data_IF_337345602969
#
_entry.id   IF_337345602969
#
_cell.length_a   1.000
_cell.length_b   1.000
_cell.length_c   1.000
_cell.angle_alpha   90.00
_cell.angle_beta   90.00
_cell.angle_gamma   90.00
#
_symmetry.space_group_name_H-M   'P 1'
#
loop_
_entity.id
_entity.type
_entity.pdbx_description
1 polymer ?
#
# COMPACT_ATOMS: atom_id res chain seq x y z
N UNK A 1 -13.08 -16.96 -11.61
CA UNK A 1 -14.75 -17.52 -11.00
C UNK A 1 -15.80 -16.68 -11.80
N UNK A 2 -16.19 -17.56 -12.34
CA UNK A 2 -17.56 -16.99 -13.47
C UNK A 2 -18.90 -17.09 -13.39
N UNK A 3 -18.94 -18.24 -11.94
CA UNK A 3 -20.29 -18.09 -10.99
C UNK A 3 -20.81 -17.57 -9.83
N UNK A 4 -19.60 -17.39 -8.94
CA UNK A 4 -19.56 -16.84 -7.87
C UNK A 4 -18.71 -16.27 -7.32
N UNK A 5 -17.94 -15.31 -6.63
CA UNK A 5 -16.99 -14.45 -6.27
C UNK A 5 -16.99 -15.24 -4.78
N UNK A 6 -15.65 -14.98 -4.65
CA UNK A 6 -15.30 -15.65 -2.65
C UNK A 6 -15.50 -14.51 -2.38
N UNK A 7 -15.75 -15.13 -0.86
CA UNK A 7 -15.91 -14.25 0.04
C UNK A 7 -14.41 -13.56 0.68
N UNK A 8 -14.37 -12.37 0.88
CA UNK A 8 -13.39 -11.74 1.58
C UNK A 8 -12.94 -12.10 3.15
N UNK A 9 -11.76 -12.85 3.16
CA UNK A 9 -11.60 -13.12 4.96
C UNK A 9 -11.37 -11.61 5.70
N UNK A 10 -11.61 -10.80 6.46
CA UNK A 10 -11.42 -9.81 7.33
C UNK A 10 -10.18 -10.09 7.47
N UNK A 11 -9.76 -8.89 7.90
CA UNK A 11 -7.65 -8.67 8.40
C UNK A 11 -8.42 -8.50 9.87
N UNK A 12 -6.74 -9.31 10.94
CA UNK A 12 -7.21 -8.88 11.96
C UNK A 12 -6.46 -6.67 12.14
N UNK A 13 -6.79 -6.28 13.21
CA UNK A 13 -6.39 -4.58 13.19
C UNK A 13 -4.88 -4.92 13.77
N UNK A 14 -4.33 -3.80 13.56
CA UNK A 14 -2.35 -3.80 13.86
C UNK A 14 -2.60 -3.90 15.54
N UNK A 15 -1.89 -4.23 16.59
CA UNK A 15 -1.58 -4.44 18.14
C UNK A 15 -1.30 -2.88 18.14
N UNK A 16 -0.55 -2.02 17.64
CA UNK A 16 -0.61 -0.77 18.18
C UNK A 16 -1.68 0.15 17.94
N UNK A 17 -1.68 -0.01 16.56
CA UNK A 17 -2.63 1.49 16.17
C UNK A 17 -4.24 1.28 16.34
N UNK A 18 -4.80 -0.25 16.31
CA UNK A 18 -5.70 -1.21 15.91
C UNK A 18 -6.68 -0.51 14.95
N UNK A 19 -5.49 -0.17 13.62
CA UNK A 19 -6.02 -0.59 12.02
C UNK A 19 -5.90 -1.90 11.66
N UNK A 20 -6.83 -1.72 10.21
CA UNK A 20 -6.76 -2.70 9.53
C UNK A 20 -5.89 -2.15 8.30
N UNK A 21 -5.97 -1.39 7.90
CA UNK A 21 -4.97 -0.36 6.90
C UNK A 21 -3.77 -0.84 6.89
N UNK A 22 -2.92 -0.68 8.57
CA UNK A 22 -1.94 -0.83 9.01
C UNK A 22 -1.47 -2.70 8.57
N UNK A 23 -2.30 -3.65 9.10
CA UNK A 23 -2.20 -4.54 8.62
C UNK A 23 -1.97 -4.89 7.55
N UNK A 24 -2.93 -4.40 6.43
CA UNK A 24 -2.89 -4.54 5.15
C UNK A 24 -1.25 -4.58 4.59
N UNK A 25 -1.14 -3.42 5.03
CA UNK A 25 0.34 -3.10 4.52
C UNK A 25 1.44 -3.72 4.88
N UNK A 26 1.47 -4.28 6.02
CA UNK A 26 2.44 -4.51 6.77
C UNK A 26 2.46 -6.10 5.84
N UNK A 27 1.23 -6.87 5.99
CA UNK A 27 1.36 -8.22 4.95
C UNK A 27 1.75 -8.03 3.73
N UNK A 28 1.63 -6.95 3.05
CA UNK A 28 2.33 -6.74 1.60
C UNK A 28 3.64 -6.22 1.52
N UNK A 29 4.21 -6.08 2.64
CA UNK A 29 5.63 -5.78 2.93
C UNK A 29 6.53 -7.28 3.18
N UNK A 30 5.91 -8.02 3.61
CA UNK A 30 5.89 -9.22 4.47
C UNK A 30 6.51 -10.07 3.61
N UNK A 31 7.94 -10.17 3.82
CA UNK A 31 8.41 -11.79 2.11
C UNK A 31 8.56 -12.78 3.32
N UNK A 32 8.59 -14.38 2.66
CA UNK A 32 8.65 -15.51 3.15
C UNK A 32 7.54 -15.43 4.49
N UNK A 33 6.92 -14.91 4.79
CA UNK A 33 5.63 -14.93 6.05
C UNK A 33 6.48 -14.66 7.14
N UNK A 34 7.70 -13.87 6.78
CA UNK A 34 8.29 -13.10 8.15
C UNK A 34 6.95 -11.92 8.78
N UNK A 35 6.08 -12.16 9.90
CA UNK A 35 5.34 -11.13 10.05
C UNK A 35 6.24 -10.10 10.72
N UNK A 36 6.66 -10.68 12.39
CA UNK A 36 7.19 -9.84 12.89
C UNK A 36 8.44 -9.03 12.29
N UNK A 37 9.31 -9.51 11.29
CA UNK A 37 10.27 -8.60 10.56
C UNK A 37 9.76 -7.49 10.06
N UNK A 38 8.31 -7.87 9.32
CA UNK A 38 7.24 -6.88 8.59
C UNK A 38 7.05 -5.61 9.42
N UNK A 39 6.51 -5.88 10.63
CA UNK A 39 6.16 -4.73 11.31
C UNK A 39 7.36 -4.35 11.86
N UNK A 40 8.43 -4.46 11.83
CA UNK A 40 9.55 -4.25 12.33
C UNK A 40 9.99 -2.69 11.46
N UNK A 41 10.11 -3.50 10.49
CA UNK A 41 10.38 -2.47 8.58
C UNK A 41 9.62 -1.16 9.12
N UNK A 42 8.21 -1.51 9.50
CA UNK A 42 7.38 -0.13 9.11
C UNK A 42 7.54 0.53 10.69
N UNK A 43 7.68 -0.27 11.92
CA UNK A 43 7.83 0.75 13.01
C UNK A 43 8.89 1.58 12.75
N UNK A 44 9.83 0.59 12.57
CA UNK A 44 11.29 1.85 12.31
C UNK A 44 10.92 3.08 11.09
N UNK A 45 10.43 2.72 10.32
CA UNK A 45 10.14 3.48 9.19
C UNK A 45 9.26 4.44 9.89
N UNK A 46 8.28 4.83 10.36
CA UNK A 46 7.46 5.43 11.54
C UNK A 46 8.34 6.26 12.05
N UNK A 47 8.92 5.56 12.61
CA UNK A 47 9.97 6.47 13.99
C UNK A 47 11.05 7.36 13.23
N UNK A 48 11.50 6.96 11.76
CA UNK A 48 12.65 7.48 11.35
C UNK A 48 12.14 9.09 10.95
N UNK A 49 10.25 8.81 10.00
CA UNK A 49 10.02 9.91 9.10
C UNK A 49 9.88 10.72 10.43
N UNK A 50 8.76 10.68 11.76
CA UNK A 50 8.76 11.16 12.82
C UNK A 50 9.74 12.14 13.56
N UNK A 51 11.12 11.66 13.62
CA UNK A 51 12.09 12.11 13.70
C UNK A 51 12.93 13.69 13.09
N UNK A 52 12.30 12.83 11.82
CA UNK A 52 12.91 13.54 10.56
C UNK A 52 11.69 15.33 10.23
N UNK A 53 10.85 15.02 10.82
CA UNK A 53 9.16 15.91 10.52
C UNK A 53 9.05 16.42 11.54
N UNK A 54 9.19 15.98 12.96
CA UNK A 54 8.71 16.37 14.09
C UNK A 54 7.48 16.15 14.22
N UNK A 55 6.46 15.46 13.58
CA UNK A 55 5.28 15.25 13.34
C UNK A 55 4.67 13.53 13.49
N UNK A 56 3.49 13.58 13.44
CA UNK A 56 3.63 11.97 13.80
C UNK A 56 3.79 10.64 12.74
N UNK A 57 4.33 10.13 12.40
CA UNK A 57 4.70 9.36 11.46
C UNK A 57 3.39 8.70 10.70
N UNK A 58 2.59 7.93 11.67
CA UNK A 58 0.99 7.74 11.46
C UNK A 58 0.58 8.51 10.52
N UNK A 59 0.28 9.90 10.63
CA UNK A 59 -0.45 10.45 10.01
C UNK A 59 -0.04 11.22 8.60
N UNK A 60 1.72 11.07 8.71
CA UNK A 60 2.33 11.50 7.83
C UNK A 60 1.75 10.32 6.72
N UNK A 61 1.98 9.08 7.27
CA UNK A 61 1.71 7.93 6.38
C UNK A 61 0.56 8.03 5.32
N UNK A 62 -0.36 8.12 6.39
CA UNK A 62 -2.19 8.09 6.02
C UNK A 62 -2.30 9.34 4.83
N UNK A 63 -1.46 10.68 4.98
CA UNK A 63 -1.49 11.42 4.01
C UNK A 63 -0.71 11.13 3.16
N UNK A 64 0.62 10.30 3.00
CA UNK A 64 1.04 9.45 1.90
C UNK A 64 0.25 8.75 0.77
N UNK A 65 -0.56 7.96 2.07
CA UNK A 65 -1.66 7.09 0.97
C UNK A 65 -2.54 7.87 -0.12
N UNK A 66 -2.96 8.87 0.89
CA UNK A 66 -4.02 9.72 -0.32
C UNK A 66 -3.13 10.23 -1.20
N UNK A 67 -2.48 10.72 -0.94
CA UNK A 67 -1.98 11.18 -2.26
C UNK A 67 -1.03 10.42 -3.58
N UNK A 68 -0.80 9.26 -3.45
CA UNK A 68 -0.56 7.85 -3.65
C UNK A 68 -1.76 7.41 -4.63
N UNK A 69 -2.80 7.61 -4.07
CA UNK A 69 -4.02 7.23 -4.61
C UNK A 69 -4.57 7.78 -5.61
N UNK A 70 -5.14 6.58 -6.60
CA UNK A 70 -5.28 7.06 -8.26
C UNK A 70 -7.07 7.10 -7.96
N UNK A 71 -7.77 8.36 -9.03
CA UNK A 71 -9.05 8.64 -8.40
C UNK A 71 -9.92 7.62 -9.68
N UNK A 72 -8.85 7.84 -10.96
CA UNK A 72 -8.85 6.78 -12.20
C UNK A 72 -8.03 5.53 -12.88
N UNK A 73 -8.31 4.75 -13.00
CA UNK A 73 -7.65 3.94 -13.93
C UNK A 73 -7.97 3.67 -15.25
N UNK A 74 -7.44 2.97 -16.47
CA UNK A 74 -7.79 2.98 -17.57
C UNK A 74 -7.97 1.35 -17.86
N UNK A 75 -8.80 1.15 -18.49
CA UNK A 75 -9.09 -0.54 -18.82
C UNK A 75 -8.98 -0.26 -20.31
N UNK A 76 -8.64 -1.59 -20.54
CA UNK A 76 -8.15 -2.41 -22.20
C UNK A 76 -10.15 -2.61 -22.15
N UNK A 77 -10.05 -2.09 -23.23
CA UNK A 77 -11.67 -2.92 -24.04
C UNK A 77 -11.59 -2.66 -25.42
N UNK A 78 -12.08 -4.04 -26.09
CA UNK A 78 -12.01 -4.44 -27.21
C UNK A 78 -13.80 -3.96 -27.85
N UNK A 79 -13.61 -3.36 -28.71
CA UNK A 79 -14.60 -3.05 -29.64
C UNK A 79 -14.37 -2.69 -30.75
N UNK A 80 -15.15 -3.00 -31.68
CA UNK A 80 -15.23 -3.64 -33.49
C UNK A 80 -13.53 -4.07 -33.94
N UNK A 81 -13.36 -5.02 -32.71
CA UNK A 81 -11.96 -5.90 -33.34
C UNK A 81 -10.46 -5.31 -32.82
N UNK A 82 -10.42 -3.52 -32.79
CA UNK A 82 -9.45 -2.98 -32.06
C UNK A 82 -9.83 -2.61 -30.60
N UNK A 83 -8.60 -2.91 -29.87
CA UNK A 83 -8.30 -2.39 -28.27
C UNK A 83 -8.32 -1.23 -27.91
N UNK A 84 -8.87 -0.39 -27.25
CA UNK A 84 -8.64 0.75 -26.51
C UNK A 84 -8.91 0.57 -24.98
N UNK A 85 -8.60 1.91 -24.91
CA UNK A 85 -8.17 1.90 -23.22
C UNK A 85 -9.54 3.33 -22.61
N UNK A 86 -10.19 2.73 -22.26
CA UNK A 86 -11.08 3.42 -21.61
C UNK A 86 -11.05 3.74 -20.27
N UNK A 87 -11.18 5.36 -19.94
CA UNK A 87 -10.77 5.85 -18.14
C UNK A 87 -11.83 5.22 -17.69
N UNK A 88 -12.00 4.42 -16.42
CA UNK A 88 -12.77 4.23 -15.51
C UNK A 88 -12.22 4.59 -14.14
N UNK A 89 -13.30 5.06 -13.49
CA UNK A 89 -13.16 5.46 -11.07
C UNK A 89 -12.23 3.94 -11.10
N UNK A 90 -11.70 4.49 -10.03
CA UNK A 90 -11.20 2.83 -9.46
C UNK A 90 -12.21 2.91 -8.31
N UNK A 91 -12.23 1.15 -7.95
CA UNK A 91 -13.35 1.29 -6.85
C UNK A 91 -12.12 0.93 -5.60
N UNK A 92 -13.06 1.53 -5.03
CA UNK A 92 -12.48 2.33 -3.43
C UNK A 92 -11.47 1.19 -2.96
N UNK A 93 -11.61 -0.42 -2.87
CA UNK A 93 -10.72 -1.33 -2.45
C UNK A 93 -9.64 -1.27 -3.02
N UNK A 94 -9.93 -1.29 -4.68
CA UNK A 94 -8.65 -1.18 -5.23
C UNK A 94 -8.11 -0.25 -5.21
N UNK A 95 -8.20 1.19 -4.92
CA UNK A 95 -7.44 2.34 -4.59
C UNK A 95 -6.62 2.07 -3.81
N UNK A 96 -7.09 2.04 -2.36
CA UNK A 96 -6.21 1.44 -1.29
C UNK A 96 -4.86 0.41 -1.92
N UNK A 97 -5.86 -0.74 -2.55
CA UNK A 97 -4.80 -1.87 -3.16
C UNK A 97 -2.96 -0.74 -3.90
N UNK A 98 -3.97 -0.34 -4.66
CA UNK A 98 -2.62 0.33 -5.77
C UNK A 98 -1.47 1.08 -5.12
N UNK A 99 -2.26 1.88 -4.03
CA UNK A 99 -1.33 2.82 -3.44
C UNK A 99 -0.33 2.25 -1.93
N UNK A 100 -0.57 0.92 -1.43
CA UNK A 100 -0.21 0.51 -1.32
C UNK A 100 1.22 -0.33 -1.88
N UNK A 101 0.72 -0.97 -3.05
CA UNK A 101 1.58 -1.83 -4.42
C UNK A 101 2.61 -0.72 -4.48
N UNK A 102 2.00 0.77 -5.05
CA UNK A 102 3.15 1.71 -5.66
C UNK A 102 3.68 2.07 -4.61
N UNK A 103 3.39 2.23 -3.44
CA UNK A 103 4.28 2.75 -2.19
C UNK A 103 5.42 1.91 -2.34
N UNK A 104 5.14 0.15 -1.56
CA UNK A 104 6.13 -0.46 -1.18
C UNK A 104 7.19 -0.55 -2.37
N UNK A 105 6.92 -1.00 -3.75
CA UNK A 105 7.49 -1.30 -5.26
C UNK A 105 8.53 0.02 -5.27
N UNK A 106 7.78 1.40 -5.20
CA UNK A 106 8.93 2.25 -5.33
C UNK A 106 9.68 2.41 -4.30
N UNK A 107 9.42 2.64 -2.98
CA UNK A 107 10.20 2.54 -1.48
C UNK A 107 11.43 1.12 -2.13
N UNK A 108 11.36 0.21 -2.81
CA UNK A 108 12.38 -1.10 -2.97
C UNK A 108 13.22 -0.43 -4.04
N UNK A 109 12.56 0.13 -5.30
CA UNK A 109 13.48 0.14 -6.38
C UNK A 109 14.74 1.35 -6.02
N UNK A 110 14.21 2.06 -4.80
CA UNK A 110 15.43 3.28 -4.39
C UNK A 110 16.47 2.79 -3.72
N UNK A 111 17.44 3.85 -3.67
CA UNK A 111 18.74 3.66 -3.17
C UNK A 111 18.16 3.77 -2.00
N UNK A 112 19.04 3.04 -0.95
CA UNK A 112 19.04 3.00 0.59
C UNK A 112 19.71 1.75 1.23
N UNK A 113 20.26 1.73 2.41
CA UNK A 113 20.67 0.78 3.05
C UNK A 113 19.45 -0.21 3.45
N UNK A 114 18.61 -0.10 4.54
CA UNK A 114 17.43 -0.72 5.22
C UNK A 114 16.28 -0.28 4.10
N UNK A 115 14.91 -1.55 4.45
CA UNK A 115 13.75 -1.13 3.65
C UNK A 115 13.13 -0.40 4.36
N UNK A 116 13.43 0.02 6.48
CA UNK A 116 13.21 1.09 6.97
C UNK A 116 13.65 2.40 6.12
N UNK A 117 14.72 2.18 6.05
CA UNK A 117 15.47 4.07 5.65
C UNK A 117 14.90 4.28 3.59
N UNK A 118 15.17 3.25 3.46
CA UNK A 118 14.09 3.43 1.93
C UNK A 118 12.43 3.64 2.30
N UNK A 119 11.72 3.19 2.44
CA UNK A 119 10.65 3.84 2.92
C UNK A 119 9.97 4.82 3.52
N UNK A 120 11.39 5.12 4.26
CA UNK A 120 10.55 6.44 5.24
C UNK A 120 11.27 7.94 4.23
N UNK A 121 12.20 7.84 3.23
CA UNK A 121 12.17 8.74 2.44
C UNK A 121 11.65 8.94 1.32
N UNK A 122 10.48 8.00 1.11
CA UNK A 122 9.75 7.66 -0.26
C UNK A 122 8.16 8.83 0.33
#
# INVERSE_FOLDING_TARGET
MRKAQAKKLPLAPDPRYNDKLVTRFVNNIMWEGKKSVAFDIFYNALDRVSKQTGEEGYEIWRKALSNVTPAVEVRSRRIGGATFQIPSEVRPDRKISLSIKWLIRYSRERNGRSMADKLANE
#
